data_IF_136639293453
#
_entry.id   IF_136639293453
#
_cell.length_a   1.000
_cell.length_b   1.000
_cell.length_c   1.000
_cell.angle_alpha   90.00
_cell.angle_beta   90.00
_cell.angle_gamma   90.00
#
_symmetry.space_group_name_H-M   'P 1'
#
loop_
_entity.id
_entity.type
_entity.pdbx_description
1 polymer ?
#
# COMPACT_ATOMS: atom_id res chain seq x y z
N UNK A 1 30.02 -9.93 -9.78
CA UNK A 1 30.30 -10.49 -8.62
C UNK A 1 28.65 -10.59 -8.06
N UNK A 2 28.38 -11.55 -7.61
CA UNK A 2 26.62 -11.60 -6.60
C UNK A 2 27.07 -11.00 -5.41
N UNK A 3 26.55 -9.99 -5.39
CA UNK A 3 26.01 -9.39 -4.41
C UNK A 3 25.28 -9.82 -3.53
N UNK A 4 25.47 -10.91 -2.63
CA UNK A 4 24.58 -11.08 -1.49
C UNK A 4 24.25 -10.04 -0.37
N UNK A 5 22.96 -8.94 -0.39
CA UNK A 5 22.95 -8.32 0.65
C UNK A 5 22.19 -9.15 1.52
N UNK A 6 23.00 -9.58 2.35
CA UNK A 6 22.25 -10.32 3.44
C UNK A 6 23.05 -9.57 4.71
N UNK A 7 21.97 -8.44 5.25
CA UNK A 7 22.36 -7.58 5.95
C UNK A 7 21.25 -6.31 6.82
N UNK A 8 21.04 -7.39 7.41
CA UNK A 8 20.29 -6.05 8.78
C UNK A 8 18.74 -5.62 8.60
N UNK A 9 17.81 -6.10 9.29
CA UNK A 9 16.42 -5.29 9.21
C UNK A 9 16.86 -3.91 9.74
N UNK A 10 17.58 -2.92 9.68
CA UNK A 10 17.34 -1.90 9.98
C UNK A 10 15.76 -1.39 9.34
N UNK A 11 15.40 -1.02 10.19
CA UNK A 11 13.69 -0.87 10.23
C UNK A 11 13.46 -0.24 9.06
N UNK A 12 12.35 -1.21 8.44
CA UNK A 12 11.45 -0.22 7.24
C UNK A 12 11.07 0.87 7.73
N UNK A 13 11.25 1.99 7.36
CA UNK A 13 10.58 3.30 7.61
C UNK A 13 9.20 3.36 7.18
N UNK A 14 8.30 4.21 7.97
CA UNK A 14 6.74 4.79 7.84
C UNK A 14 7.05 5.20 6.63
N UNK A 15 8.09 5.47 5.87
CA UNK A 15 8.05 6.37 4.65
C UNK A 15 7.91 5.49 3.48
N UNK A 16 9.08 4.52 3.52
CA UNK A 16 9.41 3.05 2.76
C UNK A 16 7.93 2.56 2.43
N UNK A 17 7.27 2.36 3.70
CA UNK A 17 5.60 1.75 3.93
C UNK A 17 4.66 2.62 3.12
N UNK A 18 4.60 4.07 3.21
CA UNK A 18 3.77 4.52 2.54
C UNK A 18 3.74 4.75 0.95
N UNK A 19 5.71 5.05 0.92
CA UNK A 19 6.09 4.79 -1.19
C UNK A 19 4.82 3.22 -1.35
N UNK A 20 5.43 2.14 -0.63
CA UNK A 20 4.86 0.89 -1.08
C UNK A 20 3.06 0.79 -1.43
N UNK A 21 2.59 1.60 -0.70
CA UNK A 21 0.98 2.12 -0.11
C UNK A 21 0.66 2.88 -1.55
N UNK A 22 1.43 3.97 -2.20
CA UNK A 22 1.17 4.70 -3.31
C UNK A 22 1.51 3.67 -4.05
N UNK A 23 2.68 3.28 -4.30
CA UNK A 23 2.95 2.58 -5.67
C UNK A 23 1.88 1.85 -6.29
N UNK A 24 1.20 1.29 -5.08
CA UNK A 24 -0.12 0.36 -5.12
C UNK A 24 -1.36 1.59 -5.48
N UNK A 25 -1.81 2.38 -5.07
CA UNK A 25 -2.70 3.34 -5.75
C UNK A 25 -2.27 3.82 -6.55
N UNK A 26 -1.53 3.92 -7.25
CA UNK A 26 -1.21 4.43 -8.55
C UNK A 26 -1.59 3.49 -9.73
N UNK A 27 -0.84 2.32 -9.22
CA UNK A 27 -0.85 1.15 -9.95
C UNK A 27 -2.36 0.79 -10.30
N UNK A 28 -3.33 0.64 -9.71
CA UNK A 28 -4.68 0.76 -9.91
C UNK A 28 -5.37 1.79 -10.20
N UNK A 29 -4.94 2.98 -10.17
CA UNK A 29 -5.95 4.27 -10.74
C UNK A 29 -5.13 4.42 -11.85
N UNK A 30 -4.25 3.57 -12.41
CA UNK A 30 -3.53 3.53 -13.72
C UNK A 30 -3.85 1.95 -14.51
N UNK A 31 -4.20 1.35 -14.19
CA UNK A 31 -4.41 0.07 -14.54
C UNK A 31 -3.06 -0.51 -15.26
N UNK A 32 -2.32 -0.28 -14.32
CA UNK A 32 -1.13 -1.16 -14.53
C UNK A 32 -1.04 -2.60 -14.29
N UNK A 33 -1.45 -3.26 -14.56
CA UNK A 33 -1.56 -5.11 -14.44
C UNK A 33 -0.49 -5.14 -13.73
N UNK A 34 0.42 -5.45 -14.67
CA UNK A 34 2.06 -5.83 -14.50
C UNK A 34 2.34 -5.44 -13.02
N UNK A 35 2.42 -4.08 -12.83
CA UNK A 35 2.97 -3.61 -11.53
C UNK A 35 2.26 -3.76 -10.71
N UNK A 36 0.69 -4.29 -10.54
CA UNK A 36 -0.23 -4.72 -9.41
C UNK A 36 0.43 -5.65 -9.20
N UNK A 37 0.86 -6.64 -9.96
CA UNK A 37 0.69 -8.14 -9.79
C UNK A 37 2.22 -8.25 -9.36
N UNK A 38 3.05 -7.40 -9.42
CA UNK A 38 4.10 -6.77 -8.59
C UNK A 38 4.57 -6.54 -7.11
N UNK A 39 3.24 -6.25 -6.72
CA UNK A 39 3.21 -5.52 -5.67
C UNK A 39 1.91 -6.10 -4.76
N UNK A 40 1.21 -6.92 -4.93
CA UNK A 40 0.05 -8.13 -4.21
C UNK A 40 1.45 -9.36 -4.00
N UNK A 41 0.60 -9.60 -2.84
CA UNK A 41 1.56 -10.91 -1.78
C UNK A 41 0.88 -12.06 -2.90
N UNK A 42 -0.63 -11.96 -3.20
CA UNK A 42 -1.21 -13.20 -3.82
C UNK A 42 -0.96 -12.72 -5.43
N UNK A 43 -0.31 -13.75 -6.26
CA UNK A 43 -0.25 -13.53 -7.81
C UNK A 43 -2.11 -14.03 -8.12
N UNK A 44 -2.30 -12.97 -9.18
CA UNK A 44 -4.16 -13.20 -9.79
C UNK A 44 -5.00 -12.64 -9.00
N UNK A 45 -4.63 -11.09 -8.13
CA UNK A 45 -5.48 -9.96 -8.13
C UNK A 45 -5.57 -8.94 -9.12
N UNK A 46 -6.80 -8.52 -9.42
CA UNK A 46 -6.76 -7.41 -10.50
C UNK A 46 -6.56 -7.98 -11.50
N UNK A 47 -7.45 -9.10 -12.02
CA UNK A 47 -7.32 -9.85 -13.58
C UNK A 47 -8.24 -8.88 -14.54
N UNK A 48 -8.84 -8.45 -13.83
CA UNK A 48 -10.37 -7.08 -14.72
C UNK A 48 -9.38 -6.24 -15.57
N UNK A 49 -7.65 -5.94 -15.25
CA UNK A 49 -6.96 -4.54 -15.35
C UNK A 49 -6.07 -5.40 -16.50
N UNK A 50 -6.11 -6.56 -16.42
CA UNK A 50 -4.79 -7.21 -17.99
C UNK A 50 -5.10 -6.73 -19.19
N UNK A 51 -6.36 -6.97 -19.39
CA UNK A 51 -6.61 -6.44 -20.87
C UNK A 51 -7.10 -4.92 -20.98
N UNK A 52 -7.07 -3.79 -19.74
CA UNK A 52 -7.41 -2.50 -19.50
C UNK A 52 -6.71 -1.72 -20.36
N UNK A 53 -7.22 -0.50 -20.93
CA UNK A 53 -6.12 -0.12 -21.39
C UNK A 53 -5.80 1.47 -20.15
N UNK A 54 -4.10 1.38 -19.86
CA UNK A 54 -3.70 2.13 -19.19
C UNK A 54 -3.82 3.28 -19.48
N UNK A 55 -4.05 4.13 -18.65
CA UNK A 55 -4.00 5.62 -17.95
C UNK A 55 -3.01 6.31 -17.33
N UNK A 56 -3.08 7.95 -17.18
CA UNK A 56 -2.19 8.06 -16.23
C UNK A 56 -3.23 9.12 -15.59
N UNK A 57 -3.29 8.53 -14.36
CA UNK A 57 -4.38 9.61 -13.84
C UNK A 57 -4.22 10.51 -12.37
N UNK A 58 -2.76 10.87 -13.10
CA UNK A 58 -1.80 12.27 -12.47
C UNK A 58 -2.07 12.13 -11.24
N UNK A 59 -2.48 11.15 -10.29
CA UNK A 59 -2.25 11.13 -8.97
C UNK A 59 -0.73 11.00 -8.27
N UNK A 60 -0.29 11.89 -7.63
CA UNK A 60 1.39 11.97 -6.74
C UNK A 60 0.62 12.19 -5.31
N UNK A 61 2.06 11.28 -4.99
CA UNK A 61 2.54 10.96 -3.46
C UNK A 61 1.99 11.78 -2.49
N UNK A 62 1.78 12.86 -2.57
CA UNK A 62 1.49 14.69 -1.61
C UNK A 62 0.33 14.46 -2.11
N UNK A 63 -0.52 13.80 -2.72
CA UNK A 63 -2.01 14.38 -2.59
C UNK A 63 -2.61 13.03 -2.12
N UNK A 64 -2.03 12.31 -1.18
CA UNK A 64 -2.19 10.78 -0.47
C UNK A 64 -1.93 11.51 0.84
N UNK A 65 -2.97 11.36 2.00
CA UNK A 65 -2.81 11.30 3.40
C UNK A 65 -2.43 9.90 3.82
N UNK A 66 -2.21 9.62 4.55
CA UNK A 66 -0.70 8.09 4.76
C UNK A 66 -1.11 8.13 6.13
N UNK A 67 -2.02 7.35 6.86
CA UNK A 67 -1.92 7.10 8.36
C UNK A 67 -1.51 5.35 8.49
N UNK A 68 -0.19 5.26 9.31
CA UNK A 68 0.99 3.98 8.80
C UNK A 68 0.42 3.53 10.59
N UNK A 69 0.46 1.85 10.84
CA UNK A 69 0.17 1.53 12.33
C UNK A 69 1.25 -0.19 11.63
N UNK A 70 1.55 -0.33 13.34
CA UNK A 70 2.28 -1.61 12.70
C UNK A 70 2.05 -2.36 13.85
N UNK A 71 1.76 -4.07 13.52
CA UNK A 71 1.20 -4.86 14.31
C UNK A 71 2.98 -5.79 14.65
N UNK A 72 3.05 -5.30 15.78
CA UNK A 72 4.13 -6.42 16.29
C UNK A 72 4.32 -7.80 16.67
N UNK A 73 3.07 -8.95 16.60
CA UNK A 73 2.82 -9.43 16.70
C UNK A 73 2.59 -10.33 15.33
N UNK A 74 2.07 -9.76 14.35
CA UNK A 74 2.11 -10.32 13.24
C UNK A 74 2.96 -10.12 12.17
N UNK A 75 3.47 -8.93 12.71
CA UNK A 75 5.14 -8.12 11.55
C UNK A 75 3.69 -7.30 10.07
N UNK A 76 2.71 -6.94 10.74
CA UNK A 76 2.06 -6.30 9.54
C UNK A 76 2.18 -4.84 9.35
N UNK A 77 2.18 -4.33 8.40
CA UNK A 77 1.51 -3.02 8.11
C UNK A 77 -0.02 -2.59 8.18
N UNK A 78 -0.99 -1.59 8.52
CA UNK A 78 -1.80 -1.60 8.34
C UNK A 78 -1.46 0.04 7.94
N UNK A 79 -2.00 0.73 6.49
CA UNK A 79 -1.69 2.15 5.93
C UNK A 79 -3.47 2.33 5.37
N UNK A 80 -3.56 3.38 5.62
CA UNK A 80 -5.07 4.15 5.43
C UNK A 80 -4.77 5.12 4.70
N UNK A 81 -5.29 5.28 3.35
CA UNK A 81 -5.13 6.29 2.42
C UNK A 81 -6.28 6.90 1.78
N UNK A 82 -5.91 8.35 2.46
CA UNK A 82 -7.25 9.34 2.22
C UNK A 82 -6.89 9.98 1.32
N UNK A 83 -7.83 10.25 0.04
CA UNK A 83 -7.19 11.11 -1.49
C UNK A 83 -8.24 11.46 -2.27
N UNK A 84 -8.15 12.83 -3.15
CA UNK A 84 -9.09 12.71 -3.77
C UNK A 84 -9.23 11.94 -5.27
N UNK A 85 -10.20 10.99 -5.90
CA UNK A 85 -10.55 10.65 -7.02
C UNK A 85 -9.79 11.35 -8.13
N UNK A 86 -8.62 10.60 -8.82
CA UNK A 86 -8.00 11.58 -10.13
C UNK A 86 -8.73 11.45 -11.07
N UNK A 87 -9.83 10.30 -11.10
CA UNK A 87 -10.79 9.97 -12.08
C UNK A 87 -12.23 10.76 -11.93
N UNK A 88 -12.06 11.28 -10.88
CA UNK A 88 -13.59 11.39 -10.57
C UNK A 88 -14.00 12.72 -9.52
N UNK A 89 -14.94 12.87 -9.35
CA UNK A 89 -15.40 14.10 -8.06
C UNK A 89 -15.44 13.44 -6.47
N UNK A 90 -15.23 12.55 -6.42
CA UNK A 90 -15.36 11.78 -4.98
C UNK A 90 -13.99 11.38 -4.34
N UNK A 91 -14.07 11.74 -2.91
CA UNK A 91 -12.87 10.80 -2.43
C UNK A 91 -12.60 9.35 -2.43
N UNK A 92 -11.65 8.91 -2.47
CA UNK A 92 -11.08 7.55 -1.83
C UNK A 92 -10.69 7.60 -0.29
N UNK A 93 -11.18 6.34 0.18
CA UNK A 93 -10.86 5.85 1.69
C UNK A 93 -10.34 4.36 1.66
N UNK A 94 -9.35 4.17 1.40
CA UNK A 94 -8.49 2.76 1.17
C UNK A 94 -8.22 2.42 2.36
N UNK A 95 -8.26 1.00 2.65
CA UNK A 95 -7.09 -0.05 3.63
C UNK A 95 -6.29 -1.08 3.08
N UNK A 96 -4.88 -1.15 3.39
CA UNK A 96 -4.07 -1.83 2.95
C UNK A 96 -3.03 -2.03 4.09
N UNK A 97 -3.39 -3.23 3.62
CA UNK A 97 -2.06 -4.34 4.53
C UNK A 97 -0.69 -4.99 4.10
N UNK A 98 0.37 -4.25 4.41
CA UNK A 98 1.01 -4.99 4.09
C UNK A 98 1.91 -6.19 4.85
N UNK A 99 2.62 -6.98 4.63
CA UNK A 99 3.18 -8.39 4.22
C UNK A 99 4.86 -8.43 4.05
N UNK A 100 5.56 -8.80 4.97
CA UNK A 100 6.70 -9.08 3.90
C UNK A 100 6.64 -10.62 3.23
N UNK A 101 7.27 -10.70 2.20
CA UNK A 101 7.52 -11.87 1.36
C UNK A 101 9.01 -11.46 0.50
N UNK A 102 10.02 -12.56 0.83
CA UNK A 102 10.98 -12.81 0.52
C UNK A 102 11.94 -11.24 0.61
N UNK A 103 11.37 -10.27 1.82
CA UNK A 103 12.51 -9.28 1.86
C UNK A 103 11.92 -8.40 1.56
N UNK A 104 10.57 -8.41 0.61
CA UNK A 104 9.82 -7.15 0.15
C UNK A 104 8.83 -7.27 0.61
N UNK A 105 8.48 -6.02 0.93
CA UNK A 105 6.61 -6.05 1.19
C UNK A 105 5.73 -5.72 0.33
N UNK A 106 4.53 -6.39 0.57
CA UNK A 106 3.41 -6.59 -0.38
C UNK A 106 2.07 -6.31 0.08
N UNK A 107 0.95 -6.04 -0.82
CA UNK A 107 -0.44 -5.76 -0.79
C UNK A 107 -0.79 -7.11 -0.36
N UNK A 108 -1.08 -7.60 0.76
CA UNK A 108 -2.54 -8.58 0.91
C UNK A 108 -4.01 -8.08 0.74
N UNK A 109 -4.29 -8.05 -0.91
CA UNK A 109 -4.86 -7.48 -1.01
C UNK A 109 -6.51 -8.24 -0.52
N UNK A 110 -6.67 -9.48 -0.25
CA UNK A 110 -7.51 -10.23 0.76
C UNK A 110 -7.46 -9.87 2.15
N UNK A 111 -7.01 -9.78 2.81
CA UNK A 111 -7.00 -9.19 4.29
C UNK A 111 -7.11 -7.56 4.40
N UNK A 112 -6.52 -6.91 3.16
CA UNK A 112 -6.70 -5.74 3.32
C UNK A 112 -8.62 -5.08 3.24
N UNK A 113 -9.60 -6.22 2.59
CA UNK A 113 -10.69 -6.14 2.51
C UNK A 113 -11.75 -6.30 4.02
N UNK A 114 -10.66 -7.34 4.57
CA UNK A 114 -11.46 -7.16 6.53
C UNK A 114 -10.92 -6.54 7.21
N UNK A 115 -10.29 -5.04 6.66
CA UNK A 115 -9.61 -4.21 7.77
C UNK A 115 -11.00 -3.35 8.20
N UNK A 116 -10.91 -3.03 9.67
CA UNK A 116 -11.87 -2.23 10.24
C UNK A 116 -10.65 -1.21 10.46
N UNK A 117 -11.06 0.31 10.24
CA UNK A 117 -9.98 1.51 10.96
C UNK A 117 -10.00 1.37 11.99
N UNK A 118 -11.18 1.91 11.91
CA UNK A 118 -11.31 2.20 13.70
C UNK A 118 -11.30 1.17 14.92
N UNK A 119 -11.29 0.15 14.27
CA UNK A 119 -10.71 -1.18 15.25
C UNK A 119 -9.24 -1.13 15.12
N UNK A 120 -8.79 -0.65 14.05
CA UNK A 120 -6.91 -0.90 14.11
C UNK A 120 -6.34 0.62 15.14
N UNK A 121 -7.16 1.83 14.81
CA UNK A 121 -6.76 2.99 15.70
C UNK A 121 -6.82 2.75 16.92
N UNK A 122 -7.75 1.96 17.43
CA UNK A 122 -7.94 1.42 18.77
C UNK A 122 -6.83 0.63 19.61
N UNK A 123 -6.53 -0.50 18.53
CA UNK A 123 -5.73 -1.60 19.40
C UNK A 123 -3.89 -1.18 18.62
N UNK A 124 -3.87 -0.34 17.72
CA UNK A 124 -2.49 -0.15 17.80
C UNK A 124 -2.40 1.32 18.00
N UNK A 125 -0.92 1.69 18.16
CA UNK A 125 -0.05 3.15 18.48
C UNK A 125 0.12 3.04 17.00
N UNK A 126 -0.08 4.62 16.36
CA UNK A 126 -0.05 5.47 14.75
C UNK A 126 1.88 5.65 14.63
N UNK A 127 2.52 4.84 14.19
CA UNK A 127 3.67 5.01 14.02
C UNK A 127 4.01 6.25 12.61
N UNK A 128 3.19 6.56 11.97
CA UNK A 128 3.17 8.27 11.39
C UNK A 128 1.91 8.52 10.82
N UNK A 129 2.00 9.56 10.50
CA UNK A 129 1.16 10.34 9.63
C UNK A 129 1.38 11.22 8.59
N UNK A 130 1.56 10.75 6.95
CA UNK A 130 2.42 11.72 6.48
C UNK A 130 1.02 12.51 5.39
N UNK A 131 1.01 13.78 5.18
CA UNK A 131 0.28 14.80 4.76
C UNK A 131 -0.94 14.69 5.41
N UNK A 132 -0.91 15.18 6.23
CA UNK A 132 -2.10 14.90 7.56
C UNK A 132 -2.36 16.06 7.93
N UNK A 133 -1.63 17.17 7.17
CA UNK A 133 -1.99 18.78 7.74
C UNK A 133 -3.16 19.08 7.23
#
# INVERSE_FOLDING_TARGET
>A
MIALLTGCNQGTSSEDIANVAYEWEKAKFNNEYDKQQELVFNKGSYEVDKGAKKINSGLKYKDIRFEVYYDKESEYYYVFTDFKNPNGDNAVKDNILLRQKSDVWKVDTSKSLEINREDIKDKFDRQACIHCE
#
